data_IF_039089768311
#
_entry.id   IF_039089768311
#
_cell.length_a   1.000
_cell.length_b   1.000
_cell.length_c   1.000
_cell.angle_alpha   90.00
_cell.angle_beta   90.00
_cell.angle_gamma   90.00
#
_symmetry.space_group_name_H-M   'P 1'
#
loop_
_entity.id
_entity.type
_entity.pdbx_description
1 polymer ?
#
# COMPACT_ATOMS: atom_id res chain seq x y z
N UNK A 1 -36.80 28.61 -2.87
CA UNK A 1 -35.28 28.10 -2.12
C UNK A 1 -35.03 27.63 -3.65
N UNK A 2 -33.76 28.21 -4.03
CA UNK A 2 -32.84 28.09 -4.93
C UNK A 2 -31.69 26.98 -4.59
N UNK A 3 -32.29 25.59 -5.39
CA UNK A 3 -31.67 24.46 -4.87
C UNK A 3 -30.26 24.08 -5.60
N UNK A 4 -29.26 24.55 -4.66
CA UNK A 4 -27.80 24.49 -4.94
C UNK A 4 -27.53 23.15 -4.81
N UNK A 5 -26.63 22.85 -6.25
CA UNK A 5 -26.05 21.52 -5.91
C UNK A 5 -24.60 21.72 -6.52
N UNK A 6 -23.70 21.21 -5.34
CA UNK A 6 -22.07 21.54 -5.81
C UNK A 6 -21.77 19.96 -6.70
N UNK A 7 -20.82 20.29 -7.76
CA UNK A 7 -20.28 19.74 -8.74
C UNK A 7 -18.87 19.88 -8.42
N UNK A 8 -18.19 19.12 -8.44
CA UNK A 8 -16.47 18.91 -8.63
C UNK A 8 -15.85 18.96 -9.47
N UNK A 9 -15.36 19.91 -10.02
CA UNK A 9 -14.37 19.61 -11.78
C UNK A 9 -12.47 19.71 -10.87
N UNK A 10 -12.58 18.78 -11.15
CA UNK A 10 -10.92 18.37 -10.35
C UNK A 10 -10.60 18.68 -9.11
N UNK A 11 -10.65 19.92 -9.08
CA UNK A 11 -10.37 20.51 -7.85
C UNK A 11 -11.12 21.72 -7.38
N UNK A 12 -12.12 22.41 -8.15
CA UNK A 12 -12.63 23.37 -8.01
C UNK A 12 -14.23 22.94 -7.32
N UNK A 13 -15.08 23.20 -6.89
CA UNK A 13 -16.02 22.80 -6.46
C UNK A 13 -16.98 23.93 -7.27
N UNK A 14 -18.13 23.70 -8.14
CA UNK A 14 -18.91 24.45 -8.95
C UNK A 14 -20.58 24.51 -8.25
N UNK A 15 -21.22 25.35 -7.41
CA UNK A 15 -22.60 25.41 -7.21
C UNK A 15 -23.06 25.55 -8.68
N UNK A 16 -23.79 24.85 -8.62
CA UNK A 16 -24.91 24.81 -9.93
C UNK A 16 -26.38 25.27 -9.71
N UNK A 17 -26.87 26.56 -9.72
CA UNK A 17 -28.31 26.97 -9.02
C UNK A 17 -29.34 26.80 -10.71
N UNK A 18 -30.58 26.91 -10.26
CA UNK A 18 -31.72 27.14 -11.28
C UNK A 18 -31.94 25.74 -11.79
N UNK A 19 -31.75 24.42 -10.62
CA UNK A 19 -31.97 22.82 -11.37
C UNK A 19 -33.40 22.72 -11.45
N UNK A 20 -33.82 22.09 -12.60
CA UNK A 20 -35.31 22.44 -12.63
C UNK A 20 -35.22 20.35 -12.57
N UNK A 21 -36.29 20.02 -12.17
CA UNK A 21 -37.18 18.45 -11.95
C UNK A 21 -36.45 17.99 -13.47
N UNK A 22 -36.81 18.92 -14.91
CA UNK A 22 -36.14 17.95 -15.95
C UNK A 22 -35.00 18.17 -16.23
N UNK A 23 -34.25 18.83 -16.12
CA UNK A 23 -32.53 18.87 -15.92
C UNK A 23 -31.59 17.63 -15.78
N UNK A 24 -31.04 17.37 -17.31
CA UNK A 24 -30.24 16.13 -16.95
C UNK A 24 -28.75 16.26 -16.85
N UNK A 25 -28.26 15.23 -16.38
CA UNK A 25 -26.79 15.07 -15.88
C UNK A 25 -25.87 15.41 -17.32
N UNK A 26 -26.33 15.19 -18.74
CA UNK A 26 -26.61 15.92 -19.93
C UNK A 26 -26.56 17.40 -19.75
N UNK A 27 -27.57 17.78 -19.45
CA UNK A 27 -27.70 19.80 -19.30
C UNK A 27 -26.71 20.03 -18.65
N UNK A 28 -26.42 19.64 -17.46
CA UNK A 28 -25.70 19.99 -16.20
C UNK A 28 -23.83 20.22 -16.95
N UNK A 29 -23.81 19.33 -17.43
CA UNK A 29 -22.25 18.71 -18.60
C UNK A 29 -22.28 19.94 -19.24
N UNK A 30 -23.21 20.07 -19.86
CA UNK A 30 -23.17 21.36 -21.17
C UNK A 30 -22.57 22.59 -20.86
N UNK A 31 -23.71 22.95 -19.48
CA UNK A 31 -23.88 23.94 -19.04
C UNK A 31 -22.13 24.62 -18.19
N UNK A 32 -21.47 23.44 -17.47
CA UNK A 32 -20.00 23.58 -17.29
C UNK A 32 -19.08 23.78 -18.38
N UNK A 33 -19.65 23.17 -19.14
CA UNK A 33 -18.33 23.19 -20.40
C UNK A 33 -18.41 24.65 -20.82
N UNK A 34 -20.27 25.15 -21.04
CA UNK A 34 -20.21 26.44 -21.42
C UNK A 34 -19.55 27.28 -20.49
N UNK A 35 -19.93 27.49 -19.37
CA UNK A 35 -19.26 28.71 -18.50
C UNK A 35 -17.49 28.14 -18.45
N UNK A 36 -16.94 27.15 -18.77
CA UNK A 36 -15.76 27.33 -18.50
C UNK A 36 -14.89 27.97 -19.99
N UNK A 37 -15.80 27.86 -21.16
CA UNK A 37 -15.03 28.26 -22.40
C UNK A 37 -15.69 30.18 -22.35
N UNK A 38 -16.48 29.91 -21.86
CA UNK A 38 -16.46 32.20 -21.36
C UNK A 38 -15.65 32.52 -20.75
N UNK A 39 -15.22 31.68 -19.69
CA UNK A 39 -14.49 32.28 -18.48
C UNK A 39 -12.63 31.85 -19.20
N UNK A 40 -12.66 30.72 -20.16
CA UNK A 40 -11.11 31.33 -21.37
C UNK A 40 -11.13 31.94 -22.00
N UNK A 41 -12.41 33.26 -22.06
CA UNK A 41 -12.41 33.86 -23.63
C UNK A 41 -11.71 35.49 -22.69
N UNK A 42 -12.04 35.65 -21.61
CA UNK A 42 -12.09 36.79 -20.39
C UNK A 42 -10.50 36.47 -20.60
N UNK A 43 -10.04 38.46 -20.71
CA UNK A 43 -8.54 38.34 -20.71
C UNK A 43 -8.21 39.07 -19.55
N UNK A 44 -8.26 37.50 -18.59
CA UNK A 44 -7.40 37.64 -17.09
C UNK A 44 -6.66 36.17 -16.90
N UNK A 45 -5.55 36.91 -16.04
CA UNK A 45 -4.23 35.96 -15.29
C UNK A 45 -4.21 34.67 -15.19
N UNK A 46 -3.89 33.74 -15.77
CA UNK A 46 -3.35 32.48 -15.76
C UNK A 46 -3.39 31.65 -14.43
N UNK A 47 -4.53 31.46 -14.06
CA UNK A 47 -4.46 30.28 -12.88
C UNK A 47 -4.20 29.15 -13.20
N UNK A 48 -3.14 28.52 -12.19
CA UNK A 48 -2.70 27.31 -12.89
C UNK A 48 -3.43 26.07 -12.38
N UNK A 49 -4.74 26.13 -12.83
CA UNK A 49 -5.59 25.06 -12.92
C UNK A 49 -6.99 25.35 -13.88
N UNK A 50 -6.99 26.33 -14.31
CA UNK A 50 -8.35 26.44 -14.90
C UNK A 50 -8.68 25.83 -16.98
N UNK A 51 -7.61 24.87 -17.13
CA UNK A 51 -7.17 24.77 -18.54
C UNK A 51 -7.74 23.64 -18.91
N UNK A 52 -8.27 22.94 -18.23
CA UNK A 52 -8.37 21.20 -18.73
C UNK A 52 -10.04 20.82 -19.38
N UNK A 53 -10.92 21.59 -19.31
CA UNK A 53 -12.20 21.17 -19.78
C UNK A 53 -12.16 21.53 -21.38
N UNK A 54 -11.66 20.43 -22.38
CA UNK A 54 -11.44 20.39 -23.84
C UNK A 54 -12.09 19.13 -24.56
N UNK A 55 -13.16 19.78 -25.16
CA UNK A 55 -13.72 18.42 -25.51
C UNK A 55 -15.36 18.66 -25.73
N UNK A 56 -16.03 17.46 -26.94
CA UNK A 56 -17.59 17.52 -27.41
C UNK A 56 -18.47 17.24 -25.79
N UNK A 57 -19.48 17.47 -25.47
CA UNK A 57 -20.10 17.95 -24.08
C UNK A 57 -20.39 16.10 -24.06
N UNK A 58 -20.67 15.10 -24.47
CA UNK A 58 -20.73 13.33 -24.40
C UNK A 58 -19.38 12.74 -24.25
N UNK A 59 -18.06 13.35 -24.31
CA UNK A 59 -17.06 13.09 -23.33
C UNK A 59 -16.81 13.09 -22.41
N UNK A 60 -18.00 13.48 -21.94
CA UNK A 60 -18.27 14.00 -20.11
C UNK A 60 -18.78 13.16 -19.16
N UNK A 61 -19.06 12.76 -18.12
CA UNK A 61 -19.91 12.09 -16.77
C UNK A 61 -19.81 12.54 -15.60
N UNK A 62 -21.18 12.76 -15.09
CA UNK A 62 -21.35 13.37 -13.67
C UNK A 62 -20.76 11.84 -12.93
N UNK A 63 -20.31 12.08 -12.01
CA UNK A 63 -19.90 10.61 -10.93
C UNK A 63 -20.62 11.09 -9.58
N UNK A 64 -21.58 9.98 -9.01
CA UNK A 64 -21.51 10.37 -7.84
C UNK A 64 -20.84 9.73 -6.47
N UNK A 65 -20.42 10.35 -5.70
CA UNK A 65 -19.67 9.61 -4.52
C UNK A 65 -19.98 9.70 -3.41
N UNK A 66 -20.34 8.81 -2.56
CA UNK A 66 -20.74 8.46 -1.28
C UNK A 66 -20.08 6.99 -0.54
N UNK A 67 -19.56 7.53 0.77
CA UNK A 67 -18.84 6.48 1.96
C UNK A 67 -18.46 5.65 0.98
N UNK A 68 -17.08 5.95 -0.27
CA UNK A 68 -16.51 5.15 -0.76
C UNK A 68 -16.87 4.15 -1.63
N UNK A 69 -18.10 4.37 -2.22
CA UNK A 69 -18.75 3.90 -3.91
C UNK A 69 -18.85 4.90 -4.67
N UNK A 70 -18.55 4.68 -5.89
CA UNK A 70 -18.49 5.51 -6.95
C UNK A 70 -19.05 4.95 -8.29
N UNK A 71 -20.62 5.38 -8.34
CA UNK A 71 -20.93 5.34 -9.57
C UNK A 71 -20.98 6.47 -10.65
N UNK A 72 -20.91 5.97 -11.60
CA UNK A 72 -21.28 6.87 -13.16
C UNK A 72 -22.45 6.68 -13.59
N UNK A 73 -23.09 8.17 -13.90
CA UNK A 73 -24.53 8.85 -13.83
C UNK A 73 -24.49 8.20 -15.15
N UNK A 74 -25.60 8.05 -15.55
CA UNK A 74 -26.02 8.11 -16.85
C UNK A 74 -26.76 9.60 -17.60
N UNK A 75 -25.81 10.05 -19.05
CA UNK A 75 -26.55 11.37 -19.30
C UNK A 75 -27.76 11.41 -19.08
N UNK A 76 -28.94 10.20 -19.02
CA UNK A 76 -30.66 11.13 -18.66
C UNK A 76 -30.87 10.88 -17.64
N UNK A 77 -29.90 10.82 -16.76
CA UNK A 77 -30.64 10.82 -15.39
C UNK A 77 -30.77 12.23 -14.91
N UNK A 78 -31.77 12.81 -13.87
CA UNK A 78 -31.88 13.78 -13.63
C UNK A 78 -31.73 14.21 -12.73
N UNK A 79 -30.50 15.00 -12.76
CA UNK A 79 -29.83 15.01 -11.60
C UNK A 79 -30.55 15.57 -10.03
N UNK A 80 -31.53 16.33 -9.77
CA UNK A 80 -32.68 16.99 -8.76
C UNK A 80 -33.40 15.98 -8.53
N UNK A 81 -33.85 14.94 -9.35
CA UNK A 81 -34.54 13.72 -8.51
C UNK A 81 -34.01 13.00 -8.14
N UNK A 82 -32.31 12.48 -8.37
CA UNK A 82 -31.44 11.63 -7.44
C UNK A 82 -31.00 12.09 -6.68
N UNK A 83 -30.71 13.75 -5.97
CA UNK A 83 -30.32 14.46 -5.24
C UNK A 83 -31.32 14.23 -4.12
N UNK A 84 -32.52 14.55 -4.56
CA UNK A 84 -33.93 14.70 -3.65
C UNK A 84 -34.02 13.19 -2.97
N UNK A 85 -33.93 11.79 -3.84
CA UNK A 85 -34.27 10.97 -3.36
C UNK A 85 -32.29 10.15 -2.49
N UNK A 86 -31.96 11.43 -1.83
CA UNK A 86 -30.86 10.73 -1.29
C UNK A 86 -31.52 11.25 -0.05
N UNK A 87 -32.70 12.38 0.63
CA UNK A 87 -32.94 12.46 1.73
C UNK A 87 -31.93 13.24 2.44
N UNK A 88 -31.82 12.73 3.88
CA UNK A 88 -31.10 13.05 5.19
C UNK A 88 -29.04 13.37 4.33
N UNK A 89 -28.82 11.90 3.71
CA UNK A 89 -27.86 12.20 3.12
C UNK A 89 -27.08 13.07 1.91
N UNK A 90 -28.30 13.86 1.63
CA UNK A 90 -27.60 14.91 0.68
C UNK A 90 -26.30 15.65 1.10
N UNK A 91 -26.20 16.38 2.08
CA UNK A 91 -24.56 16.64 2.45
C UNK A 91 -23.68 16.31 2.17
N UNK A 92 -23.73 14.34 2.38
CA UNK A 92 -22.37 13.47 2.50
C UNK A 92 -21.99 13.12 0.88
N UNK A 93 -23.03 13.42 0.07
CA UNK A 93 -22.98 12.94 -1.63
C UNK A 93 -22.30 14.13 -2.50
N UNK A 94 -21.21 13.62 -3.14
CA UNK A 94 -20.67 14.45 -3.84
C UNK A 94 -20.91 13.75 -5.13
N UNK A 95 -21.08 15.19 -6.13
CA UNK A 95 -21.25 14.71 -7.25
C UNK A 95 -19.42 15.03 -8.12
N UNK A 96 -19.06 14.72 -9.01
CA UNK A 96 -17.43 14.61 -9.89
C UNK A 96 -17.61 14.93 -10.97
N UNK A 97 -17.27 15.76 -12.00
CA UNK A 97 -17.32 15.56 -13.52
C UNK A 97 -16.40 15.42 -13.89
N UNK A 98 -15.86 14.20 -15.03
CA UNK A 98 -14.80 13.24 -15.35
C UNK A 98 -14.92 13.12 -16.60
N UNK A 99 -13.95 13.19 -17.31
CA UNK A 99 -13.97 12.59 -18.99
C UNK A 99 -14.38 10.96 -18.92
N UNK A 100 -15.30 11.20 -20.26
CA UNK A 100 -15.20 9.18 -19.72
C UNK A 100 -14.43 8.67 -20.44
N UNK A 101 -13.20 9.00 -21.10
CA UNK A 101 -12.44 8.22 -21.34
C UNK A 101 -11.38 7.80 -20.49
N UNK A 102 -11.39 8.46 -19.16
CA UNK A 102 -10.58 8.50 -18.28
C UNK A 102 -11.11 7.48 -16.79
N UNK A 103 -12.41 7.68 -16.94
CA UNK A 103 -13.25 6.80 -15.98
C UNK A 103 -13.09 4.99 -16.62
N UNK A 104 -11.88 4.81 -15.72
CA UNK A 104 -12.03 3.64 -16.14
C UNK A 104 -13.76 2.36 -15.63
N UNK A 105 -14.16 1.82 -16.57
CA UNK A 105 -14.88 0.78 -15.62
C UNK A 105 -14.66 -0.04 -14.61
N UNK A 106 -15.18 0.48 -13.50
CA UNK A 106 -15.03 -0.42 -12.44
C UNK A 106 -15.28 -2.02 -12.84
N UNK A 107 -14.41 -2.34 -13.75
CA UNK A 107 -14.99 -3.69 -13.62
C UNK A 107 -14.20 -4.69 -12.56
N UNK A 108 -15.31 -5.02 -11.53
CA UNK A 108 -14.89 -6.26 -10.34
C UNK A 108 -14.56 -7.29 -11.47
N UNK A 109 -13.94 -8.57 -10.87
CA UNK A 109 -13.42 -9.29 -11.82
C UNK A 109 -14.24 -10.20 -12.53
N UNK A 110 -14.47 -10.17 -13.65
CA UNK A 110 -15.26 -11.12 -14.59
C UNK A 110 -14.03 -11.69 -15.59
N UNK A 111 -13.85 -13.25 -15.28
CA UNK A 111 -13.07 -14.01 -15.48
C UNK A 111 -13.35 -13.74 -17.33
N UNK A 112 -11.80 -14.22 -17.72
CA UNK A 112 -11.43 -14.11 -19.14
C UNK A 112 -12.89 -15.03 -20.08
N UNK A 113 -13.32 -14.91 -20.91
CA UNK A 113 -14.24 -16.18 -21.89
C UNK A 113 -12.90 -16.11 -23.08
N UNK A 114 -12.13 -17.55 -23.37
CA UNK A 114 -11.29 -17.01 -24.17
C UNK A 114 -12.13 -17.58 -25.31
N UNK A 115 -12.27 -16.81 -26.43
CA UNK A 115 -12.75 -16.86 -27.63
C UNK A 115 -11.91 -17.73 -28.60
N UNK A 116 -11.95 -18.42 -28.53
CA UNK A 116 -11.32 -20.39 -29.40
C UNK A 116 -11.97 -19.43 -30.72
N UNK A 117 -10.48 -18.77 -31.72
CA UNK A 117 -11.33 -18.74 -32.86
C UNK A 117 -10.66 -20.20 -33.79
N UNK A 118 -11.83 -20.83 -34.00
CA UNK A 118 -11.88 -21.72 -35.13
C UNK A 118 -10.85 -21.51 -35.95
N UNK A 119 -9.64 -22.24 -36.29
CA UNK A 119 -8.78 -22.14 -37.61
C UNK A 119 -9.35 -22.72 -38.81
N UNK A 120 -10.16 -22.11 -39.59
CA UNK A 120 -10.90 -22.28 -40.74
C UNK A 120 -9.82 -22.70 -42.14
N UNK A 121 -9.60 -24.39 -42.43
CA UNK A 121 -8.79 -25.00 -43.11
C UNK A 121 -9.89 -25.19 -44.42
N UNK A 122 -9.29 -24.83 -45.53
CA UNK A 122 -9.42 -25.21 -46.63
C UNK A 122 -9.53 -24.40 -47.70
N UNK A 123 -9.48 -24.77 -49.32
CA UNK A 123 -8.27 -25.94 -49.73
C UNK A 123 -7.23 -25.97 -51.17
N UNK A 124 -6.37 -26.94 -51.44
CA UNK A 124 -5.81 -26.43 -52.55
C UNK A 124 -6.49 -26.55 -54.41
N UNK A 125 -5.94 -25.79 -54.99
CA UNK A 125 -5.60 -26.21 -56.16
C UNK A 125 -4.23 -26.73 -56.75
N UNK A 126 -4.28 -27.39 -57.46
CA UNK A 126 -2.90 -28.04 -58.06
C UNK A 126 -2.88 -27.78 -59.51
N UNK A 127 -1.62 -28.27 -59.97
CA UNK A 127 -1.40 -28.75 -61.33
C UNK A 127 -0.34 -27.48 -62.27
N UNK A 128 0.78 -27.51 -62.73
CA UNK A 128 1.55 -28.28 -63.60
C UNK A 128 1.58 -27.38 -64.60
N UNK A 129 3.07 -26.38 -64.92
CA UNK A 129 3.75 -26.43 -66.33
C UNK A 129 4.72 -26.41 -66.15
N UNK A 130 5.39 -26.88 -67.21
CA UNK A 130 7.32 -27.31 -67.06
C UNK A 130 7.61 -25.74 -67.80
N UNK A 131 8.94 -25.51 -67.28
CA UNK A 131 10.01 -24.97 -67.97
C UNK A 131 10.09 -24.08 -69.18
N UNK A 132 10.01 -22.62 -68.56
CA UNK A 132 10.74 -21.08 -69.90
C UNK A 132 11.32 -20.73 -69.50
N UNK A 133 12.55 -20.94 -69.31
CA UNK A 133 14.06 -19.87 -69.54
C UNK A 133 13.78 -19.23 -70.18
N UNK A 134 13.47 -17.64 -70.67
CA UNK A 134 14.67 -16.93 -71.17
C UNK A 134 13.51 -15.56 -71.73
N UNK A 135 14.27 -14.39 -70.99
CA UNK A 135 14.24 -12.98 -71.59
C UNK A 135 12.42 -12.10 -70.71
N UNK A 136 12.16 -11.33 -70.06
CA UNK A 136 11.22 -11.12 -69.43
C UNK A 136 11.48 -10.03 -70.34
N UNK A 137 10.81 -9.61 -70.95
CA UNK A 137 10.11 -8.00 -71.58
C UNK A 137 10.19 -6.93 -70.53
N UNK A 138 10.32 -5.68 -71.43
CA UNK A 138 11.15 -4.52 -70.45
C UNK A 138 9.94 -4.47 -69.18
N UNK A 139 9.13 -4.61 -69.71
CA UNK A 139 7.27 -4.42 -69.06
C UNK A 139 6.88 -4.81 -68.22
N UNK A 140 7.63 -6.42 -68.07
CA UNK A 140 7.13 -7.02 -67.49
C UNK A 140 8.42 -6.55 -65.70
N UNK A 141 9.57 -6.11 -66.00
CA UNK A 141 10.63 -5.80 -65.64
C UNK A 141 10.12 -4.92 -64.51
N UNK A 142 9.53 -3.78 -65.37
CA UNK A 142 8.99 -2.26 -64.82
C UNK A 142 7.86 -2.69 -63.91
N UNK A 143 6.82 -4.03 -64.03
CA UNK A 143 6.26 -4.01 -63.47
C UNK A 143 6.13 -5.11 -62.01
N UNK A 144 7.55 -5.67 -62.09
CA UNK A 144 8.45 -6.32 -61.02
C UNK A 144 9.00 -5.44 -60.19
N UNK A 145 9.54 -4.10 -60.72
CA UNK A 145 10.39 -3.25 -59.84
C UNK A 145 9.04 -2.29 -59.09
N UNK A 146 7.95 -2.39 -59.67
CA UNK A 146 6.63 -1.11 -58.99
C UNK A 146 6.15 -2.02 -57.97
N UNK A 147 6.30 -3.48 -58.32
CA UNK A 147 5.96 -4.17 -57.07
C UNK A 147 6.45 -4.25 -55.87
N UNK A 148 8.18 -4.76 -56.34
CA UNK A 148 9.13 -4.46 -55.41
C UNK A 148 9.02 -2.87 -54.35
N UNK A 149 9.11 -2.13 -55.05
CA UNK A 149 8.73 -0.99 -54.41
C UNK A 149 7.88 -0.62 -53.61
N UNK A 150 6.49 -0.55 -53.80
CA UNK A 150 5.43 -1.16 -53.43
C UNK A 150 5.59 -2.07 -52.17
N UNK A 151 6.09 -3.39 -52.40
CA UNK A 151 6.44 -3.87 -50.99
C UNK A 151 7.52 -3.36 -50.04
N UNK A 152 8.60 -2.64 -50.74
CA UNK A 152 9.57 -2.09 -49.93
C UNK A 152 8.63 -0.98 -49.06
N UNK A 153 7.46 -0.08 -49.97
CA UNK A 153 7.35 1.19 -48.78
C UNK A 153 6.30 0.48 -47.90
N UNK A 154 5.52 -0.81 -48.54
CA UNK A 154 4.74 -1.66 -47.57
C UNK A 154 5.17 -1.74 -45.87
N UNK A 155 6.81 -2.32 -46.39
CA UNK A 155 7.51 -3.04 -44.90
C UNK A 155 7.84 -1.28 -43.95
N UNK A 156 8.26 -0.59 -45.22
CA UNK A 156 8.83 0.62 -44.37
C UNK A 156 7.50 1.08 -43.42
N UNK A 157 5.98 1.30 -44.12
CA UNK A 157 5.21 1.80 -43.27
C UNK A 157 5.18 1.03 -42.06
N UNK A 158 5.25 -0.59 -42.33
CA UNK A 158 4.87 -1.82 -40.96
C UNK A 158 5.80 -1.39 -40.15
N UNK A 159 7.18 -0.72 -40.72
CA UNK A 159 8.53 -0.49 -39.56
C UNK A 159 8.39 0.85 -38.98
N UNK A 160 7.72 2.06 -39.05
CA UNK A 160 7.38 3.25 -38.98
C UNK A 160 5.94 3.27 -38.04
N UNK A 161 5.02 2.28 -37.95
CA UNK A 161 4.26 2.41 -37.14
C UNK A 161 4.41 1.87 -35.16
N UNK A 162 5.88 0.96 -35.28
CA UNK A 162 6.11 0.37 -34.19
C UNK A 162 6.94 1.43 -33.24
N UNK A 163 7.18 2.50 -33.94
CA UNK A 163 8.45 3.45 -33.19
C UNK A 163 6.99 4.96 -32.84
N UNK A 164 5.98 4.90 -33.52
CA UNK A 164 4.74 5.98 -33.27
C UNK A 164 3.77 4.83 -31.90
N UNK A 165 3.81 4.08 -32.30
CA UNK A 165 2.90 3.42 -30.90
C UNK A 165 3.83 3.59 -29.56
N UNK A 166 5.22 3.01 -30.09
CA UNK A 166 6.35 3.01 -28.43
C UNK A 166 6.46 4.30 -27.73
N UNK A 167 6.14 5.94 -28.44
CA UNK A 167 6.56 7.09 -28.20
C UNK A 167 4.78 7.05 -27.11
N UNK A 168 3.51 6.89 -28.01
CA UNK A 168 2.65 7.13 -27.12
C UNK A 168 2.32 5.82 -26.01
N UNK A 169 2.79 4.92 -26.25
CA UNK A 169 2.95 4.10 -24.71
C UNK A 169 3.98 4.56 -23.73
N UNK A 170 4.94 5.34 -24.09
CA UNK A 170 5.69 6.42 -23.55
C UNK A 170 5.38 7.30 -22.63
N UNK A 171 4.38 8.10 -23.74
CA UNK A 171 3.73 9.30 -23.37
C UNK A 171 2.53 8.59 -21.91
N UNK A 172 2.26 7.64 -22.38
CA UNK A 172 1.16 7.12 -21.29
C UNK A 172 1.72 6.51 -20.08
N UNK A 173 2.69 5.67 -20.21
CA UNK A 173 3.57 5.48 -19.13
C UNK A 173 3.88 6.60 -18.07
N UNK A 174 4.69 7.68 -18.69
CA UNK A 174 4.97 8.90 -17.84
C UNK A 174 4.03 9.60 -17.34
N UNK A 175 2.33 9.37 -18.16
CA UNK A 175 0.86 10.06 -17.76
C UNK A 175 1.00 9.18 -16.13
N UNK A 176 0.90 7.76 -16.29
CA UNK A 176 0.99 6.90 -15.05
C UNK A 176 1.82 7.13 -14.07
N UNK A 177 2.62 7.20 -14.05
CA UNK A 177 3.84 7.74 -13.38
C UNK A 177 3.82 8.95 -12.12
N UNK A 178 3.22 10.17 -12.84
CA UNK A 178 2.47 11.08 -12.57
C UNK A 178 1.19 11.03 -11.37
N UNK A 179 0.34 10.36 -12.18
CA UNK A 179 -0.91 9.81 -11.66
C UNK A 179 -0.22 9.25 -10.11
N UNK A 180 0.85 8.00 -9.89
CA UNK A 180 0.82 7.37 -9.20
C UNK A 180 1.40 8.27 -8.33
N UNK A 181 2.66 9.06 -8.64
CA UNK A 181 3.36 9.93 -8.13
C UNK A 181 2.06 11.36 -6.87
N UNK A 182 1.02 11.27 -8.02
CA UNK A 182 -0.09 12.51 -7.50
C UNK A 182 -0.53 11.88 -5.70
N UNK A 183 -0.69 10.77 -6.40
CA UNK A 183 -1.60 9.45 -5.65
C UNK A 183 -0.82 9.46 -4.52
N UNK A 184 0.50 9.39 -4.52
CA UNK A 184 1.61 8.96 -3.56
C UNK A 184 1.69 10.02 -2.24
N UNK A 185 1.78 11.24 -3.18
CA UNK A 185 2.05 12.30 -2.27
C UNK A 185 0.62 12.42 -1.38
N UNK A 186 -0.62 12.05 -1.97
CA UNK A 186 -1.66 12.59 -1.30
C UNK A 186 -2.27 11.49 -0.25
N UNK A 187 -1.53 9.73 -0.09
CA UNK A 187 -1.42 8.99 0.51
C UNK A 187 -0.80 9.51 1.85
N UNK A 188 0.64 10.11 1.61
CA UNK A 188 1.31 10.81 2.72
C UNK A 188 0.93 11.94 3.66
N UNK A 189 0.09 12.80 2.63
CA UNK A 189 -0.70 13.47 3.28
C UNK A 189 -1.35 13.30 4.32
N UNK A 190 -2.50 12.45 3.66
CA UNK A 190 -3.77 11.54 4.49
C UNK A 190 -2.77 11.10 5.56
N UNK A 191 -1.73 10.62 5.63
CA UNK A 191 -1.52 9.68 6.46
C UNK A 191 -0.65 10.41 7.85
N UNK A 192 -0.19 11.70 7.13
CA UNK A 192 0.07 12.67 8.47
C UNK A 192 -0.74 13.19 8.91
N UNK A 193 -2.03 13.44 8.34
CA UNK A 193 -3.05 14.13 8.69
C UNK A 193 -3.85 13.36 10.26
N UNK A 194 -3.88 12.07 9.36
CA UNK A 194 -4.13 10.67 10.89
C UNK A 194 -3.43 10.95 11.66
N UNK A 195 -2.33 11.04 12.12
CA UNK A 195 -1.28 11.30 12.64
C UNK A 195 -1.62 12.36 13.47
N UNK A 196 -2.09 13.26 12.89
CA UNK A 196 -2.73 14.75 13.86
C UNK A 196 -3.65 14.99 14.47
N UNK A 197 -4.69 13.87 13.96
CA UNK A 197 -5.81 13.46 14.50
C UNK A 197 -5.95 12.84 15.49
N UNK A 198 -5.00 11.32 15.42
CA UNK A 198 -4.56 10.67 16.60
C UNK A 198 -4.23 11.22 17.71
N UNK A 199 -3.01 12.16 17.52
CA UNK A 199 -2.48 13.31 18.50
C UNK A 199 -3.45 13.99 19.39
N UNK A 200 -4.65 14.33 18.77
CA UNK A 200 -5.92 15.13 19.14
C UNK A 200 -6.57 14.28 19.78
N UNK A 201 -6.95 13.33 19.19
CA UNK A 201 -7.56 12.25 20.19
C UNK A 201 -7.12 11.43 21.63
N UNK A 202 -5.60 11.82 21.38
CA UNK A 202 -4.87 11.23 22.86
C UNK A 202 -4.65 12.63 23.44
N UNK A 203 -4.67 13.65 23.45
CA UNK A 203 -4.97 14.71 24.26
C UNK A 203 -6.48 14.88 24.87
N UNK A 204 -7.65 15.05 24.08
CA UNK A 204 -9.05 14.89 24.62
C UNK A 204 -9.47 13.68 25.49
N UNK A 205 -8.73 12.57 25.29
CA UNK A 205 -8.49 11.26 26.08
C UNK A 205 -7.97 11.32 27.40
N UNK A 206 -6.58 12.07 27.62
CA UNK A 206 -5.85 12.52 28.38
C UNK A 206 -6.69 13.45 29.11
N UNK A 207 -7.46 14.42 28.58
CA UNK A 207 -7.95 15.50 29.01
C UNK A 207 -9.46 14.60 29.99
N UNK A 208 -10.21 13.73 28.84
CA UNK A 208 -10.72 12.93 29.90
C UNK A 208 -10.83 12.45 30.85
N UNK A 209 -9.61 11.76 31.08
CA UNK A 209 -8.90 11.18 31.84
C UNK A 209 -8.65 11.73 32.91
N UNK A 210 -8.03 12.68 33.20
CA UNK A 210 -7.80 13.52 34.25
C UNK A 210 -9.00 14.05 34.90
N UNK A 211 -9.95 14.64 34.09
CA UNK A 211 -11.25 15.09 34.49
C UNK A 211 -11.87 13.82 35.17
N UNK A 212 -12.11 12.79 34.90
CA UNK A 212 -12.68 11.67 35.35
C UNK A 212 -11.58 10.87 37.03
N UNK A 213 -10.72 11.19 36.62
CA UNK A 213 -9.45 10.57 38.15
C UNK A 213 -9.93 11.77 39.33
N UNK A 214 -10.08 12.84 38.47
CA UNK A 214 -10.46 14.06 39.61
C UNK A 214 -11.61 14.38 40.21
N UNK A 215 -13.01 13.56 39.66
CA UNK A 215 -14.09 13.40 39.96
C UNK A 215 -14.33 12.09 40.44
N UNK A 216 -13.99 11.04 40.46
CA UNK A 216 -13.90 9.14 40.59
C UNK A 216 -12.96 8.89 41.31
N UNK A 217 -11.93 9.50 41.15
CA UNK A 217 -10.56 8.78 42.12
C UNK A 217 -9.18 8.05 41.03
N UNK A 218 -8.35 7.53 41.69
CA UNK A 218 -7.56 6.87 40.29
C UNK A 218 -7.92 5.66 40.42
N UNK A 219 -8.84 5.17 40.94
CA UNK A 219 -9.51 4.02 40.65
C UNK A 219 -10.52 3.58 40.12
N UNK A 220 -10.95 4.62 39.32
CA UNK A 220 -11.95 4.95 38.20
C UNK A 220 -12.63 4.07 37.48
N UNK A 221 -11.83 3.92 36.79
CA UNK A 221 -11.47 2.60 36.02
C UNK A 221 -11.86 1.09 36.64
N UNK A 222 -11.43 0.83 37.53
CA UNK A 222 -12.05 -0.60 38.32
C UNK A 222 -13.14 -0.60 38.91
N UNK A 223 -13.21 0.58 39.66
CA UNK A 223 -14.55 1.12 40.21
C UNK A 223 -15.85 0.98 38.84
N UNK A 224 -15.32 1.39 37.65
CA UNK A 224 -16.71 1.22 36.96
C UNK A 224 -16.94 -0.35 36.57
N UNK A 225 -15.89 -1.05 36.10
CA UNK A 225 -16.26 -2.85 36.12
C UNK A 225 -16.07 -3.60 37.69
N UNK A 226 -16.08 -3.15 38.87
CA UNK A 226 -16.34 -3.65 39.93
C UNK A 226 -18.31 -2.91 40.04
N UNK A 227 -18.74 -1.70 39.85
CA UNK A 227 -19.89 -1.33 40.07
C UNK A 227 -20.88 -2.30 38.77
N UNK A 228 -20.14 -2.40 37.95
CA UNK A 228 -21.11 -3.52 36.87
C UNK A 228 -21.01 -4.86 37.57
N UNK A 229 -20.36 -5.11 37.87
CA UNK A 229 -20.27 -6.79 38.67
C UNK A 229 -21.39 -6.56 40.15
N UNK A 230 -21.42 -6.02 41.02
CA UNK A 230 -22.70 -5.22 41.89
C UNK A 230 -23.71 -4.27 41.80
N UNK A 231 -25.03 -5.01 40.62
CA UNK A 231 -25.59 -4.07 40.21
C UNK A 231 -26.59 -3.86 42.01
N UNK A 232 -26.27 -2.41 41.98
CA UNK A 232 -27.33 -1.59 43.40
C UNK A 232 -26.75 -0.40 42.98
N UNK A 233 -27.95 0.41 42.37
CA UNK A 233 -27.50 2.20 42.51
C UNK A 233 -27.54 2.24 44.03
N UNK A 234 -27.24 3.43 44.09
CA UNK A 234 -27.33 4.27 45.67
C UNK A 234 -28.85 5.05 45.02
N UNK A 235 -29.40 4.62 45.49
CA UNK A 235 -31.09 4.93 45.71
C UNK A 235 -30.68 6.02 46.82
N UNK A 236 -31.02 7.24 46.78
CA UNK A 236 -30.82 8.20 47.20
C UNK A 236 -31.89 8.29 48.40
N UNK A 237 -31.85 7.93 49.59
CA UNK A 237 -33.22 7.74 50.63
C UNK A 237 -32.71 6.72 51.66
N UNK A 238 -31.74 6.57 52.24
CA UNK A 238 -31.13 5.50 53.61
C UNK A 238 -30.79 6.54 54.37
N UNK A 239 -30.90 6.52 55.76
CA UNK A 239 -30.24 7.07 56.99
C UNK A 239 -28.75 6.43 57.35
N UNK A 240 -28.20 6.97 57.99
CA UNK A 240 -26.49 6.48 58.72
C UNK A 240 -27.19 5.39 60.02
N UNK A 241 -27.17 4.50 59.60
CA UNK A 241 -27.45 3.51 60.93
C UNK A 241 -27.28 1.93 60.75
N UNK A 242 -26.29 1.68 60.62
CA UNK A 242 -26.05 -0.25 60.58
C UNK A 242 -24.55 -0.10 60.81
N UNK A 243 -23.85 -0.11 62.05
CA UNK A 243 -22.75 -1.32 62.84
C UNK A 243 -21.95 -2.02 61.60
N UNK A 244 -20.51 -1.35 61.22
CA UNK A 244 -19.62 -2.31 61.39
C UNK A 244 -19.44 -3.74 61.38
N UNK A 245 -19.85 -4.32 60.56
CA UNK A 245 -18.90 -6.20 60.45
C UNK A 245 -17.32 -6.34 59.42
N UNK A 246 -16.33 -6.06 60.36
CA UNK A 246 -15.11 -6.25 59.90
C UNK A 246 -14.71 -7.24 59.26
N UNK A 247 -15.27 -8.14 57.92
CA UNK A 247 -15.22 -9.50 57.49
C UNK A 247 -14.22 -9.27 56.30
N UNK A 248 -13.24 -8.32 56.11
CA UNK A 248 -12.84 -8.35 54.78
C UNK A 248 -11.16 -7.99 55.19
N UNK A 249 -10.79 -8.30 56.24
CA UNK A 249 -9.11 -8.68 56.38
C UNK A 249 -8.63 -10.17 55.81
N UNK A 250 -9.28 -10.64 54.83
CA UNK A 250 -8.15 -11.41 54.59
C UNK A 250 -7.45 -11.72 52.86
N UNK A 251 -8.88 -10.92 51.98
CA UNK A 251 -8.44 -10.81 50.73
C UNK A 251 -7.49 -9.95 50.75
N UNK A 252 -6.97 -9.04 51.37
CA UNK A 252 -5.99 -8.03 50.88
C UNK A 252 -4.82 -8.26 51.27
N UNK A 253 -4.92 -9.23 52.29
CA UNK A 253 -3.22 -9.85 52.57
C UNK A 253 -2.86 -10.77 52.09
N UNK A 254 -3.48 -11.39 51.13
CA UNK A 254 -2.86 -12.38 50.56
C UNK A 254 -2.98 -11.88 48.72
N UNK A 255 -3.70 -10.86 48.25
CA UNK A 255 -3.40 -10.39 47.02
C UNK A 255 -1.69 -9.29 47.88
N UNK A 256 -1.55 -9.13 48.52
CA UNK A 256 0.01 -8.07 49.07
C UNK A 256 0.90 -9.05 49.17
N UNK A 257 0.55 -10.73 49.55
CA UNK A 257 1.72 -11.51 49.76
C UNK A 257 2.09 -11.83 48.09
N UNK A 258 0.72 -12.23 47.20
CA UNK A 258 1.01 -12.45 45.67
C UNK A 258 1.53 -11.74 44.68
N UNK A 259 1.55 -10.30 44.96
CA UNK A 259 2.21 -9.32 44.58
C UNK A 259 3.52 -8.89 44.94
N UNK A 260 4.03 -9.76 45.99
CA UNK A 260 5.06 -9.36 46.62
C UNK A 260 5.69 -10.80 46.37
N UNK A 261 4.94 -11.53 46.11
CA UNK A 261 5.88 -12.95 45.17
C UNK A 261 6.10 -13.13 43.68
N UNK A 262 5.14 -12.41 42.83
CA UNK A 262 5.71 -11.77 42.02
C UNK A 262 6.60 -10.75 41.92
N UNK A 263 6.59 -9.85 42.69
CA UNK A 263 7.71 -8.70 42.31
C UNK A 263 9.09 -9.28 42.44
N UNK A 264 9.53 -10.43 43.61
CA UNK A 264 10.31 -11.54 43.64
C UNK A 264 10.84 -12.16 42.56
N UNK A 265 9.74 -13.10 41.69
CA UNK A 265 9.77 -13.48 40.63
C UNK A 265 10.62 -12.96 39.51
N UNK A 266 9.84 -11.51 39.26
CA UNK A 266 10.60 -10.20 38.26
C UNK A 266 11.86 -10.04 38.71
N UNK A 267 12.20 -9.92 39.60
CA UNK A 267 13.50 -9.53 40.59
C UNK A 267 14.54 -10.62 39.98
N UNK A 268 14.21 -11.69 40.22
CA UNK A 268 15.15 -13.44 39.84
C UNK A 268 14.84 -13.39 38.30
N UNK A 269 13.76 -12.82 37.59
CA UNK A 269 13.84 -12.91 36.26
C UNK A 269 15.00 -12.18 35.34
N UNK A 270 14.62 -10.22 35.98
CA UNK A 270 16.13 -9.78 35.70
C UNK A 270 16.96 -9.67 35.80
N UNK A 271 17.77 -10.61 36.97
CA UNK A 271 18.95 -11.02 36.94
C UNK A 271 19.51 -12.40 36.30
N UNK A 272 18.25 -13.30 36.53
CA UNK A 272 18.88 -14.45 35.09
C UNK A 272 19.38 -13.62 33.52
N UNK A 273 18.34 -12.35 33.42
CA UNK A 273 18.58 -12.15 31.62
C UNK A 273 19.61 -11.17 31.51
N UNK A 274 19.85 -10.20 32.97
CA UNK A 274 21.69 -9.82 32.94
C UNK A 274 22.56 -11.05 32.88
N UNK A 275 22.06 -11.76 33.94
CA UNK A 275 23.58 -13.31 33.73
C UNK A 275 23.66 -13.68 31.79
N UNK A 276 22.63 -13.65 31.03
CA UNK A 276 22.46 -14.35 29.78
C UNK A 276 22.80 -13.52 28.78
N UNK A 277 22.91 -11.70 29.60
CA UNK A 277 23.56 -11.37 28.34
C UNK A 277 25.25 -11.19 28.90
N UNK A 278 25.53 -11.09 30.00
CA UNK A 278 27.17 -10.89 30.07
C UNK A 278 27.64 -12.08 29.85
N UNK A 279 27.09 -13.75 29.49
CA UNK A 279 27.18 -14.94 29.04
C UNK A 279 27.45 -14.53 27.29
N UNK A 280 26.30 -14.14 26.87
CA UNK A 280 26.42 -13.35 25.65
C UNK A 280 27.36 -12.73 25.15
N UNK A 281 27.74 -12.17 25.91
CA UNK A 281 28.84 -10.80 25.74
C UNK A 281 30.04 -11.47 26.02
N UNK A 282 30.63 -12.40 26.87
CA UNK A 282 31.67 -13.52 26.78
C UNK A 282 31.61 -14.11 25.89
N UNK A 283 31.09 -14.95 25.50
CA UNK A 283 30.72 -15.64 24.24
C UNK A 283 31.13 -15.26 23.20
N UNK A 284 30.75 -13.83 22.94
CA UNK A 284 30.77 -13.19 21.71
C UNK A 284 32.48 -12.71 21.57
N UNK A 285 33.13 -12.38 22.53
CA UNK A 285 34.36 -11.83 23.36
C UNK A 285 35.21 -13.04 22.59
N UNK A 286 34.59 -14.40 23.33
CA UNK A 286 35.78 -15.61 22.91
C UNK A 286 35.90 -15.59 21.64
N UNK A 287 34.27 -15.96 20.81
CA UNK A 287 34.51 -15.97 19.38
C UNK A 287 35.40 -15.03 18.78
N UNK A 288 35.19 -13.69 19.04
CA UNK A 288 36.06 -12.56 18.29
C UNK A 288 37.88 -13.39 18.09
N UNK A 289 38.27 -13.40 19.94
CA UNK A 289 39.25 -13.51 19.99
C UNK A 289 39.89 -14.89 19.27
N UNK A 290 39.30 -15.88 19.50
CA UNK A 290 39.73 -17.03 18.54
C UNK A 290 39.61 -16.83 17.27
N UNK A 291 38.65 -16.28 16.58
CA UNK A 291 38.81 -15.35 15.03
C UNK A 291 40.18 -14.99 14.77
N UNK A 292 40.36 -13.94 15.48
CA UNK A 292 41.33 -13.06 15.56
C UNK A 292 42.68 -14.01 15.77
N UNK A 293 42.98 -14.68 16.86
CA UNK A 293 44.00 -15.46 16.90
C UNK A 293 44.51 -16.25 15.54
N UNK A 294 43.22 -17.08 15.09
CA UNK A 294 43.25 -17.97 13.71
C UNK A 294 43.66 -16.91 12.61
N UNK A 295 42.91 -15.56 12.32
CA UNK A 295 43.65 -15.04 10.90
C UNK A 295 44.80 -14.34 11.66
N UNK A 296 45.53 -14.17 12.86
CA UNK A 296 46.93 -14.03 13.38
C UNK A 296 48.12 -14.87 12.37
N UNK A 297 47.49 -15.76 12.79
CA UNK A 297 48.63 -17.47 12.78
C UNK A 297 48.37 -17.40 10.97
N UNK A 298 47.25 -17.45 10.35
CA UNK A 298 47.10 -17.76 8.96
C UNK A 298 48.27 -16.52 8.53
N UNK A 299 48.19 -15.13 8.67
CA UNK A 299 48.84 -14.09 7.97
C UNK A 299 50.75 -14.55 8.67
N UNK A 300 50.77 -14.96 9.90
CA UNK A 300 52.13 -15.29 10.46
C UNK A 300 53.00 -16.45 9.13
N UNK A 301 51.69 -17.81 9.17
CA UNK A 301 52.18 -18.52 8.16
C UNK A 301 52.26 -18.03 7.25
N UNK A 302 51.59 -17.02 5.99
CA UNK A 302 51.95 -17.06 4.71
C UNK A 302 52.96 -16.05 4.53
N UNK A 303 53.71 -15.58 5.88
CA UNK A 303 54.37 -14.12 6.22
C UNK A 303 55.74 -15.43 6.68
N UNK A 304 55.94 -16.67 6.08
CA UNK A 304 56.78 -17.53 6.62
C UNK A 304 58.33 -17.03 6.09
N UNK A 305 59.48 -17.89 6.80
CA UNK A 305 60.82 -16.87 7.07
C UNK A 305 61.58 -17.04 5.41
N UNK A 306 61.35 -15.86 5.12
CA UNK A 306 61.92 -16.25 3.46
C UNK A 306 62.31 -14.68 3.27
N UNK A 307 62.26 -13.64 3.79
CA UNK A 307 62.75 -12.28 3.43
C UNK A 307 63.10 -11.31 4.54
N UNK A 308 64.28 -12.29 5.31
CA UNK A 308 65.07 -11.37 6.10
C UNK A 308 66.31 -12.40 5.87
N UNK A 309 67.29 -11.44 5.14
CA UNK A 309 68.57 -12.10 4.42
C UNK A 309 68.79 -12.32 2.77
N UNK A 310 67.65 -10.97 1.98
CA UNK A 310 68.80 -11.12 0.48
C UNK A 310 69.07 -9.56 0.33
N UNK A 311 70.15 -9.31 0.17
CA UNK A 311 70.66 -8.13 0.37
C UNK A 311 70.11 -7.39 -0.95
N UNK A 312 70.07 -5.93 -0.87
CA UNK A 312 69.83 -5.05 -2.28
C UNK A 312 70.67 -4.99 -3.79
N UNK A 313 69.78 -6.30 -4.76
CA UNK A 313 70.05 -5.63 -5.71
C UNK A 313 69.68 -7.00 -6.27
N UNK A 314 68.03 -6.79 -6.91
CA UNK A 314 67.59 -6.98 -8.31
C UNK A 314 66.31 -6.63 -8.65
N UNK A 315 66.11 -5.26 -9.64
CA UNK A 315 65.16 -5.04 -10.29
C UNK A 315 64.57 -6.06 -10.80
N UNK A 316 63.55 -6.55 -11.13
CA UNK A 316 62.92 -7.71 -11.71
C UNK A 316 62.33 -8.67 -11.43
N UNK A 317 61.42 -8.30 -10.39
CA UNK A 317 59.96 -9.72 -10.46
C UNK A 317 59.37 -9.33 -9.57
N UNK A 318 58.76 -7.88 -9.33
CA UNK A 318 57.49 -7.43 -8.71
C UNK A 318 56.07 -7.62 -9.27
N UNK A 319 55.79 -8.87 -9.33
CA UNK A 319 54.35 -9.06 -9.41
C UNK A 319 53.39 -10.61 -8.47
N UNK A 320 54.25 -11.15 -7.65
CA UNK A 320 53.76 -12.16 -7.02
C UNK A 320 53.31 -11.57 -5.56
N UNK A 321 54.05 -10.64 -5.22
CA UNK A 321 53.34 -9.90 -3.82
C UNK A 321 52.04 -9.02 -4.23
N UNK A 322 51.68 -8.39 -5.03
CA UNK A 322 50.34 -7.60 -4.73
C UNK A 322 49.41 -8.30 -5.50
N UNK A 323 49.32 -9.64 -6.27
CA UNK A 323 48.51 -10.54 -6.37
C UNK A 323 48.40 -11.35 -5.23
N UNK A 324 49.27 -11.84 -4.51
CA UNK A 324 48.74 -12.01 -2.90
C UNK A 324 48.13 -11.47 -1.67
N UNK A 325 48.38 -9.97 -2.34
CA UNK A 325 47.87 -9.32 -1.06
C UNK A 325 46.47 -8.52 -1.59
N UNK A 326 45.96 -8.88 -2.88
CA UNK A 326 44.82 -8.93 -3.78
C UNK A 326 43.72 -10.22 -3.30
N UNK A 327 44.61 -11.30 -3.19
CA UNK A 327 44.15 -12.68 -2.79
C UNK A 327 43.56 -12.21 -1.60
N UNK A 328 44.32 -12.07 -0.13
CA UNK A 328 44.20 -11.81 1.32
C UNK A 328 42.96 -10.85 0.86
N UNK A 329 42.71 -9.76 0.40
CA UNK A 329 41.68 -8.81 0.08
C UNK A 329 40.34 -9.74 -0.28
N UNK A 330 40.69 -9.81 -1.17
CA UNK A 330 39.44 -10.81 -1.57
C UNK A 330 39.09 -12.22 -0.67
N UNK A 331 39.77 -13.06 -0.12
CA UNK A 331 39.70 -13.56 1.10
C UNK A 331 38.62 -13.41 2.07
N UNK A 332 39.01 -11.80 2.69
CA UNK A 332 38.77 -11.01 3.40
C UNK A 332 37.02 -10.43 3.50
N UNK A 333 37.44 -9.91 2.32
CA UNK A 333 36.11 -9.82 1.69
C UNK A 333 35.11 -10.95 1.43
N UNK A 334 35.12 -11.72 0.99
CA UNK A 334 34.24 -12.98 1.18
C UNK A 334 34.20 -13.48 2.65
N UNK A 335 34.52 -13.41 3.63
CA UNK A 335 35.27 -14.28 4.77
C UNK A 335 33.78 -13.20 5.53
N UNK A 336 33.97 -12.00 4.99
CA UNK A 336 33.07 -10.61 5.89
C UNK A 336 31.96 -10.85 5.15
N UNK A 337 31.74 -11.04 4.09
CA UNK A 337 30.57 -11.15 2.85
C UNK A 337 29.37 -12.19 3.64
N UNK A 338 30.37 -13.61 3.83
CA UNK A 338 29.99 -14.85 4.50
C UNK A 338 29.02 -14.76 5.98
N UNK A 339 30.22 -13.92 6.80
CA UNK A 339 29.52 -13.62 8.43
C UNK A 339 28.21 -12.74 7.94
N UNK A 340 28.11 -11.69 7.22
CA UNK A 340 27.45 -10.82 7.34
C UNK A 340 25.80 -11.82 6.59
N UNK A 341 26.27 -12.41 5.91
CA UNK A 341 25.06 -13.62 5.08
C UNK A 341 24.38 -14.59 5.61
N UNK A 342 25.42 -15.01 6.94
CA UNK A 342 25.03 -16.12 7.78
C UNK A 342 24.09 -15.29 8.58
N UNK A 343 24.42 -13.51 9.22
CA UNK A 343 23.49 -13.14 9.88
C UNK A 343 22.49 -12.41 9.55
N UNK A 344 22.14 -12.49 8.29
CA UNK A 344 21.27 -11.91 7.75
C UNK A 344 20.23 -12.85 7.90
N UNK A 345 20.95 -14.85 7.17
CA UNK A 345 20.16 -15.41 7.22
C UNK A 345 19.25 -16.07 8.86
N UNK A 346 20.55 -15.67 9.86
CA UNK A 346 19.77 -15.94 11.21
C UNK A 346 18.96 -14.89 11.68
N UNK A 347 18.70 -13.60 11.47
CA UNK A 347 17.90 -13.02 10.89
C UNK A 347 16.53 -12.93 10.48
N UNK A 348 16.43 -13.73 9.47
CA UNK A 348 15.42 -13.98 8.41
C UNK A 348 14.75 -15.15 8.96
N UNK A 349 15.32 -15.96 9.42
CA UNK A 349 14.64 -17.65 10.43
C UNK A 349 14.11 -17.05 11.49
N UNK A 350 14.51 -15.32 12.20
CA UNK A 350 14.13 -15.48 13.36
C UNK A 350 12.76 -14.47 13.11
N UNK A 351 12.36 -13.67 12.03
CA UNK A 351 11.58 -13.08 11.79
C UNK A 351 10.58 -14.09 10.95
N UNK A 352 10.98 -15.09 10.62
CA UNK A 352 9.95 -16.35 9.43
C UNK A 352 9.40 -17.07 11.20
N UNK A 353 10.19 -17.35 11.93
CA UNK A 353 9.72 -17.74 13.15
C UNK A 353 8.26 -17.09 14.10
N UNK A 354 8.35 -15.44 14.07
CA UNK A 354 7.49 -14.52 14.56
C UNK A 354 6.30 -14.89 13.94
N UNK A 355 6.67 -14.94 12.46
CA UNK A 355 5.22 -14.45 11.38
C UNK A 355 4.63 -15.51 11.52
N UNK A 356 5.30 -16.97 11.46
CA UNK A 356 4.90 -18.18 11.95
C UNK A 356 4.03 -17.98 13.46
N UNK A 357 4.39 -17.55 14.30
CA UNK A 357 3.71 -17.50 15.66
C UNK A 357 2.23 -16.60 15.46
N UNK A 358 2.59 -15.17 14.60
CA UNK A 358 1.75 -14.34 14.70
C UNK A 358 0.69 -14.91 13.46
N UNK A 359 0.88 -15.84 12.60
CA UNK A 359 -0.30 -16.33 12.25
C UNK A 359 -1.07 -17.59 12.87
N UNK A 360 -0.60 -18.30 13.42
CA UNK A 360 -1.08 -18.84 14.29
C UNK A 360 -2.02 -18.51 15.76
N UNK A 361 -1.51 -17.30 16.27
CA UNK A 361 -2.24 -16.59 16.62
C UNK A 361 -3.67 -15.75 16.43
N UNK A 362 -3.47 -15.51 14.69
CA UNK A 362 -4.72 -15.31 14.13
C UNK A 362 -5.68 -16.28 13.93
N UNK A 363 -4.51 -17.64 13.53
CA UNK A 363 -5.74 -18.64 13.43
C UNK A 363 -6.90 -19.06 14.65
N UNK A 364 -6.14 -19.11 15.83
CA UNK A 364 -6.56 -18.88 16.83
C UNK A 364 -7.94 -18.10 17.42
N UNK A 365 -7.20 -16.41 17.33
CA UNK A 365 -8.52 -15.83 17.54
C UNK A 365 -9.67 -15.81 16.49
N UNK A 366 -9.24 -16.10 15.16
CA UNK A 366 -10.32 -16.44 14.47
C UNK A 366 -11.57 -17.90 15.02
N UNK A 367 -11.00 -18.69 15.30
CA UNK A 367 -11.27 -19.77 15.66
C UNK A 367 -12.07 -19.21 17.38
N UNK A 368 -11.58 -18.72 18.13
CA UNK A 368 -12.37 -18.04 18.86
C UNK A 368 -13.89 -17.40 18.39
N UNK A 369 -13.58 -16.32 17.61
CA UNK A 369 -14.71 -15.49 17.39
C UNK A 369 -15.82 -16.53 16.52
N UNK A 370 -14.95 -17.79 15.42
CA UNK A 370 -15.87 -18.60 15.28
C UNK A 370 -17.13 -19.16 16.21
N UNK A 371 -16.54 -20.04 17.26
CA UNK A 371 -16.78 -20.46 18.39
C UNK A 371 -18.08 -19.40 18.96
N UNK A 372 -17.43 -18.10 19.08
CA UNK A 372 -18.51 -17.17 20.20
C UNK A 372 -19.69 -16.85 18.90
N UNK A 373 -19.78 -16.53 17.59
CA UNK A 373 -20.89 -16.34 16.56
C UNK A 373 -21.79 -18.07 16.83
N UNK A 374 -20.85 -18.78 16.94
CA UNK A 374 -22.01 -20.48 17.16
C UNK A 374 -22.19 -20.23 18.59
N UNK A 375 -22.26 -20.01 19.82
CA UNK A 375 -22.73 -19.45 20.87
C UNK A 375 -23.82 -18.70 21.13
N UNK A 376 -23.57 -17.37 20.03
CA UNK A 376 -24.59 -16.62 20.06
C UNK A 376 -25.58 -17.28 19.50
N UNK A 377 -25.26 -17.41 18.14
CA UNK A 377 -26.65 -18.26 17.47
C UNK A 377 -27.63 -19.39 18.12
N UNK A 378 -26.49 -20.06 19.20
CA UNK A 378 -27.56 -20.78 19.78
C UNK A 378 -28.24 -20.35 20.85
N UNK A 379 -28.19 -19.26 21.55
CA UNK A 379 -28.56 -18.53 22.37
C UNK A 379 -29.98 -17.95 21.67
N UNK A 380 -29.52 -17.22 20.64
CA UNK A 380 -30.80 -16.51 19.81
C UNK A 380 -31.73 -17.82 19.41
N UNK A 381 -31.35 -18.66 19.33
CA UNK A 381 -32.58 -20.09 18.90
C UNK A 381 -33.08 -20.63 20.18
N UNK A 382 -32.58 -20.32 21.34
CA UNK A 382 -33.00 -20.36 22.83
C UNK A 382 -33.81 -19.65 23.44
N UNK A 383 -33.62 -18.63 22.85
CA UNK A 383 -34.75 -16.86 23.47
C UNK A 383 -35.85 -16.97 22.30
N UNK A 384 -35.85 -17.59 20.82
CA UNK A 384 -37.21 -18.21 20.54
C UNK A 384 -37.90 -19.24 20.61
#
# INVERSE_FOLDING_TARGET
EERKISVWICQEEKLISGLSRRTTCSDVVRVLLEDSHHRRQRPALPEPGGGMLSGPPHSYCIVEKWRGFERILPNKTKILRLWVAWGDEQENVRFVLVRSEASLPNAGPRSAEARVVLSKERPGHGLGAARASLALTQERQRRVVRKAFRKLAKINKKRQQPLAREASSAERMETLVHLVLSQDHTIRQQIQRLRELDREIDRYEAKIHLDRMKRHGVNYVQDTYLVGAGGGEPEPGREPGGAAQPAAGRPEEDYAKKCEEVLQLQEQRAQQEELLEHLAAEIQEELNERWMKRRREELELAAGPGLAETDCDTTELSGGGELHLEHERVKTQLSTSLYIGLKLSTDLEAIKTDLDYTQRAWEDKERELQRLLETLGTLDVAEA
#
